data_IF_979390799306
#
_entry.id   IF_979390799306
#
_cell.length_a   1.000
_cell.length_b   1.000
_cell.length_c   1.000
_cell.angle_alpha   90.00
_cell.angle_beta   90.00
_cell.angle_gamma   90.00
#
_symmetry.space_group_name_H-M   'P 1'
#
loop_
_entity.id
_entity.type
_entity.pdbx_description
1 polymer ?
#
# COMPACT_ATOMS: atom_id res chain seq x y z
N UNK A 1 10.47 -1.15 13.71
CA UNK A 1 9.42 -1.54 12.76
C UNK A 1 9.45 -1.74 11.10
N UNK A 2 9.42 -2.81 10.65
CA UNK A 2 9.66 -2.63 8.99
C UNK A 2 8.29 -1.81 8.75
N UNK A 3 8.18 -0.65 7.70
CA UNK A 3 6.78 -0.05 7.28
C UNK A 3 7.15 -0.26 5.74
N UNK A 4 6.26 -1.20 5.33
CA UNK A 4 5.96 -1.23 3.22
C UNK A 4 4.99 0.02 3.15
N UNK A 5 5.43 0.63 2.37
CA UNK A 5 4.36 1.37 1.64
C UNK A 5 4.14 1.26 0.25
N UNK A 6 2.76 0.28 -0.37
CA UNK A 6 3.02 0.09 -1.36
C UNK A 6 2.57 0.61 -2.80
N UNK A 7 2.85 0.49 -3.82
CA UNK A 7 2.05 0.97 -4.70
C UNK A 7 2.33 0.34 -5.38
N UNK A 8 1.33 0.84 -7.19
CA UNK A 8 0.66 0.32 -8.14
C UNK A 8 0.44 1.41 -9.52
N UNK A 9 0.13 0.77 -10.30
CA UNK A 9 -0.20 1.68 -11.71
C UNK A 9 -1.58 2.47 -11.12
N UNK A 10 -0.96 4.03 -11.37
CA UNK A 10 -1.66 5.23 -11.08
C UNK A 10 -2.32 5.21 -9.63
N UNK A 11 -1.10 4.66 -8.75
CA UNK A 11 -1.64 5.32 -7.35
C UNK A 11 -1.50 7.06 -7.28
N UNK A 12 -2.67 7.23 -5.83
CA UNK A 12 -2.23 8.55 -6.38
C UNK A 12 -0.80 8.91 -5.44
N UNK A 13 0.09 9.67 -5.94
CA UNK A 13 1.46 9.82 -5.57
C UNK A 13 1.29 10.56 -4.38
N UNK A 14 0.63 11.01 -4.03
CA UNK A 14 0.07 11.87 -2.04
C UNK A 14 0.11 10.63 -1.34
N UNK A 15 -0.71 10.10 -1.60
CA UNK A 15 -1.50 8.83 -0.75
C UNK A 15 0.00 7.57 -0.23
N UNK A 16 0.89 7.80 -1.22
CA UNK A 16 2.25 7.28 -0.96
C UNK A 16 3.05 7.47 -0.50
N UNK A 17 3.91 8.59 -1.46
CA UNK A 17 4.44 9.78 -0.75
C UNK A 17 5.04 10.20 0.28
N UNK A 18 3.33 10.75 0.72
CA UNK A 18 3.23 11.20 2.54
C UNK A 18 3.82 10.36 3.32
N UNK A 19 2.95 9.82 3.13
CA UNK A 19 3.39 8.44 4.63
C UNK A 19 5.10 7.99 4.20
N UNK A 20 5.20 8.00 3.69
CA UNK A 20 6.48 7.55 3.32
C UNK A 20 7.49 8.72 3.79
N UNK A 21 7.68 9.57 3.28
CA UNK A 21 8.31 10.88 3.65
C UNK A 21 7.91 11.04 5.24
N UNK A 22 6.95 10.98 6.14
CA UNK A 22 7.05 11.28 7.04
C UNK A 22 7.61 10.23 7.78
N UNK A 23 7.70 8.83 7.64
CA UNK A 23 8.11 7.69 8.06
C UNK A 23 9.84 7.51 7.97
N UNK A 24 10.07 8.00 6.86
CA UNK A 24 11.44 8.90 6.67
C UNK A 24 12.23 9.84 7.62
N UNK A 25 11.38 10.86 7.67
CA UNK A 25 11.80 11.77 8.54
C UNK A 25 12.05 11.13 9.90
N UNK A 26 10.61 10.52 10.48
CA UNK A 26 10.62 10.16 11.88
C UNK A 26 11.83 9.07 12.31
N UNK A 27 12.23 7.98 11.18
CA UNK A 27 13.58 7.44 11.14
C UNK A 27 14.77 8.09 11.46
N UNK A 28 15.02 9.21 10.50
CA UNK A 28 16.17 9.89 10.87
C UNK A 28 16.38 10.95 12.30
N UNK A 29 14.97 10.71 12.98
CA UNK A 29 14.99 11.47 13.79
C UNK A 29 15.03 10.62 15.00
N UNK A 30 15.59 9.69 14.56
CA UNK A 30 15.84 7.89 15.65
C UNK A 30 14.67 7.18 16.37
N UNK A 31 13.61 7.40 15.35
CA UNK A 31 12.48 6.20 15.33
C UNK A 31 12.95 5.10 15.44
N UNK A 32 13.04 4.54 15.85
CA UNK A 32 13.56 2.44 15.21
C UNK A 32 12.05 2.13 14.63
N UNK A 33 12.24 3.14 13.15
CA UNK A 33 10.97 2.71 12.03
C UNK A 33 12.31 2.38 10.91
N UNK A 34 11.79 1.72 9.79
CA UNK A 34 12.49 1.71 8.44
C UNK A 34 11.33 1.77 7.52
N UNK A 35 11.47 2.67 6.32
CA UNK A 35 9.91 2.31 5.00
C UNK A 35 10.49 1.80 3.82
N UNK A 36 10.57 1.06 2.90
CA UNK A 36 10.39 1.04 1.93
C UNK A 36 8.99 1.20 1.16
N UNK A 37 9.18 2.26 -0.53
CA UNK A 37 8.00 1.32 -1.14
C UNK A 37 8.48 0.11 -2.16
N UNK A 38 7.25 -0.45 -2.16
CA UNK A 38 7.31 -1.80 -2.23
C UNK A 38 6.17 -1.68 -3.41
N UNK A 39 6.01 -2.90 -4.28
CA UNK A 39 5.21 -3.49 -4.89
C UNK A 39 4.91 -5.00 -4.53
N UNK A 40 3.37 -5.24 -4.89
CA UNK A 40 3.40 -6.59 -4.55
C UNK A 40 3.65 -7.94 -5.83
N UNK A 41 3.67 -6.67 -7.04
CA UNK A 41 4.11 -7.71 -8.58
C UNK A 41 5.52 -7.27 -8.87
N UNK A 42 6.00 -7.99 -9.37
CA UNK A 42 7.33 -7.28 -10.12
C UNK A 42 7.12 -5.93 -11.03
N UNK A 43 7.62 -5.01 -10.51
CA UNK A 43 7.90 -3.68 -11.61
C UNK A 43 9.33 -2.94 -11.19
N UNK A 44 9.77 -2.81 -11.77
CA UNK A 44 11.23 -1.88 -11.92
C UNK A 44 10.68 -0.47 -12.06
N UNK A 45 9.51 0.08 -12.65
CA UNK A 45 8.62 1.34 -12.50
C UNK A 45 7.68 1.30 -12.17
N UNK A 46 7.14 2.78 -11.84
CA UNK A 46 5.33 2.99 -11.82
C UNK A 46 5.25 4.03 -11.88
N UNK A 47 4.39 3.97 -12.89
CA UNK A 47 3.50 5.46 -12.67
C UNK A 47 2.50 6.12 -12.11
N UNK A 48 2.59 7.12 -11.35
CA UNK A 48 1.44 7.55 -10.54
C UNK A 48 0.66 8.06 -11.57
N UNK A 49 -0.42 8.59 -10.72
CA UNK A 49 -2.00 8.82 -11.26
C UNK A 49 -1.67 9.81 -12.59
N UNK A 50 -0.90 11.39 -11.85
CA UNK A 50 -0.74 12.14 -12.52
C UNK A 50 1.14 12.03 -13.52
N UNK A 51 1.31 11.02 -13.40
CA UNK A 51 2.83 11.17 -14.67
C UNK A 51 3.72 10.83 -13.40
N UNK A 52 3.64 11.24 -12.28
CA UNK A 52 4.94 10.78 -11.09
C UNK A 52 5.25 9.32 -11.74
N UNK A 53 6.48 8.98 -11.49
CA UNK A 53 7.86 8.29 -11.92
C UNK A 53 8.55 7.66 -11.12
N UNK A 54 8.09 6.59 -10.22
CA UNK A 54 9.00 6.02 -9.62
C UNK A 54 9.57 5.05 -9.25
N UNK A 55 10.84 4.39 -8.48
CA UNK A 55 11.32 3.33 -8.86
C UNK A 55 11.31 2.47 -7.44
N UNK A 56 10.52 1.48 -7.28
CA UNK A 56 10.17 0.62 -5.96
C UNK A 56 11.65 0.53 -5.41
N UNK A 57 11.67 0.22 -4.22
CA UNK A 57 12.77 -0.35 -3.66
C UNK A 57 12.69 -1.73 -3.41
N UNK A 58 11.75 -2.61 -3.97
CA UNK A 58 11.87 -4.22 -4.51
C UNK A 58 10.13 -4.50 -4.40
N UNK A 59 10.41 -5.29 -4.60
CA UNK A 59 8.59 -6.15 -4.24
C UNK A 59 8.20 -6.48 -2.99
N UNK A 60 6.77 -6.61 -2.22
CA UNK A 60 6.67 -6.95 -0.79
C UNK A 60 7.08 -8.81 -0.34
N UNK A 61 7.86 -8.47 0.65
CA UNK A 61 7.97 -10.05 1.16
C UNK A 61 7.01 -10.66 1.30
N UNK A 62 6.70 -12.76 1.26
CA UNK A 62 6.45 -13.15 1.49
C UNK A 62 5.71 -13.10 3.13
N UNK A 63 4.14 -12.76 3.39
CA UNK A 63 3.65 -13.23 4.60
C UNK A 63 4.63 -13.93 5.54
N UNK A 64 5.01 -13.30 7.07
CA UNK A 64 5.77 -14.63 7.77
C UNK A 64 7.33 -14.42 8.08
N UNK A 65 7.53 -13.49 6.35
CA UNK A 65 9.06 -13.61 6.46
C UNK A 65 9.74 -13.09 6.94
N UNK A 66 11.29 -13.10 7.42
CA UNK A 66 12.20 -12.70 7.88
C UNK A 66 12.10 -10.85 7.77
N UNK A 67 11.63 -10.83 6.79
CA UNK A 67 12.05 -8.92 6.41
C UNK A 67 10.56 -8.57 6.22
N UNK A 68 9.69 -9.01 6.51
CA UNK A 68 8.17 -9.14 6.68
C UNK A 68 7.82 -7.85 7.20
N UNK A 69 7.07 -6.84 6.99
CA UNK A 69 6.40 -5.20 7.80
C UNK A 69 5.63 -5.50 8.78
N UNK A 70 5.78 -4.99 9.80
CA UNK A 70 4.90 -4.59 10.96
C UNK A 70 3.72 -4.11 10.22
N UNK A 71 3.70 -3.16 9.45
CA UNK A 71 2.86 -1.90 8.80
C UNK A 71 3.32 -1.86 7.36
N UNK A 72 1.72 -2.32 6.71
CA UNK A 72 1.75 -2.17 5.19
C UNK A 72 0.81 -1.11 4.97
N UNK A 73 1.04 -0.46 4.48
CA UNK A 73 0.13 0.75 3.77
C UNK A 73 -0.04 0.98 2.06
N UNK A 74 -1.63 1.09 2.13
CA UNK A 74 -2.33 1.03 0.44
C UNK A 74 -2.52 2.23 0.40
N UNK A 75 -1.96 2.87 -0.75
CA UNK A 75 -2.57 4.22 -1.57
C UNK A 75 -3.70 3.67 -1.72
N UNK A 76 -4.43 4.99 -2.32
CA UNK A 76 -5.81 5.15 -3.40
C UNK A 76 -5.30 5.42 -4.75
N UNK A 77 -6.45 6.12 -5.59
CA UNK A 77 -6.07 6.28 -6.85
C UNK A 77 -6.92 5.69 -7.96
N UNK A 78 -7.54 6.23 -8.92
CA UNK A 78 -7.97 5.96 -9.80
C UNK A 78 -9.54 4.76 -9.58
N UNK A 79 -10.07 5.21 -8.37
CA UNK A 79 -11.09 4.28 -8.33
C UNK A 79 -12.70 4.51 -8.86
N UNK A 80 -12.91 5.61 -9.36
CA UNK A 80 -13.61 6.84 -9.89
C UNK A 80 -13.77 5.88 -11.65
N UNK A 81 -12.67 6.61 -11.81
CA UNK A 81 -12.84 6.11 -13.15
C UNK A 81 -13.02 4.94 -14.04
N UNK A 82 -12.87 3.85 -12.87
CA UNK A 82 -12.82 1.90 -13.21
C UNK A 82 -12.22 1.86 -14.79
N UNK A 83 -10.99 2.24 -14.68
CA UNK A 83 -10.13 1.87 -15.95
C UNK A 83 -9.37 0.58 -15.76
N UNK A 84 -8.31 0.04 -16.47
CA UNK A 84 -7.62 -1.62 -16.21
C UNK A 84 -6.26 -0.84 -15.03
N UNK A 85 -6.25 0.50 -14.56
CA UNK A 85 -5.20 0.78 -13.75
C UNK A 85 -5.63 1.27 -12.42
N UNK A 86 -5.15 1.37 -11.47
CA UNK A 86 -5.14 2.26 -10.47
C UNK A 86 -6.12 1.59 -9.27
N UNK A 87 -6.71 1.62 -8.26
CA UNK A 87 -7.02 1.39 -7.26
C UNK A 87 -8.47 0.74 -7.59
N UNK A 88 -9.28 0.66 -7.89
CA UNK A 88 -10.26 -0.18 -8.56
C UNK A 88 -10.03 -1.56 -9.40
N UNK A 89 -8.71 -1.57 -10.19
CA UNK A 89 -8.34 -1.96 -11.27
C UNK A 89 -7.68 -3.44 -9.95
N UNK A 90 -6.84 -3.04 -8.87
CA UNK A 90 -6.19 -3.79 -7.78
C UNK A 90 -7.48 -4.35 -7.38
N UNK A 91 -8.28 -3.95 -6.99
CA UNK A 91 -10.02 -4.45 -6.32
C UNK A 91 -10.27 -5.76 -6.70
N UNK A 92 -10.21 -5.14 -8.34
CA UNK A 92 -10.88 -6.45 -9.01
C UNK A 92 -9.99 -7.70 -9.67
N UNK A 93 -8.26 -7.19 -9.77
CA UNK A 93 -7.68 -8.47 -10.05
C UNK A 93 -7.17 -8.91 -8.92
N UNK A 94 -7.56 -8.69 -7.46
CA UNK A 94 -7.82 -9.51 -6.05
C UNK A 94 -6.36 -9.70 -5.61
N UNK A 95 -4.93 -9.40 -6.37
CA UNK A 95 -3.65 -9.49 -5.36
C UNK A 95 -3.00 -8.63 -4.81
N UNK A 96 -3.49 -7.47 -5.12
CA UNK A 96 -3.28 -6.07 -3.77
C UNK A 96 -4.38 -6.85 -2.24
N UNK A 97 -5.61 -6.76 -2.50
CA UNK A 97 -6.55 -6.93 -1.36
C UNK A 97 -5.72 -8.65 -1.21
N UNK A 98 -5.73 -9.46 -1.69
CA UNK A 98 -5.25 -10.63 -0.94
C UNK A 98 -3.78 -10.59 -0.66
N UNK A 99 -2.98 -10.54 -0.41
CA UNK A 99 -1.42 -9.39 0.15
C UNK A 99 -1.53 -9.19 1.00
N UNK A 100 -2.45 -7.91 1.27
CA UNK A 100 -2.81 -7.26 2.51
C UNK A 100 -3.61 -8.18 4.09
N UNK A 101 -4.42 -9.30 3.25
CA UNK A 101 -5.10 -9.95 3.59
C UNK A 101 -4.27 -10.77 4.21
N UNK A 102 -3.32 -11.37 4.00
CA UNK A 102 -2.28 -12.58 4.54
C UNK A 102 -1.14 -11.91 4.96
N UNK A 103 -0.67 -10.10 4.61
CA UNK A 103 0.34 -9.90 6.00
C UNK A 103 -0.87 -9.58 7.33
N UNK A 104 -2.04 -8.69 7.22
CA UNK A 104 -2.69 -8.64 8.24
C UNK A 104 -2.52 -10.10 9.11
N UNK A 105 -3.22 -11.26 8.54
CA UNK A 105 -2.92 -12.90 9.20
C UNK A 105 -1.69 -12.72 10.08
N UNK A 106 -0.90 -12.50 9.35
CA UNK A 106 0.61 -12.47 10.17
C UNK A 106 0.60 -11.87 10.98
N UNK A 107 0.17 -11.25 11.29
CA UNK A 107 0.09 -10.34 12.76
C UNK A 107 0.28 -8.40 11.66
N UNK A 108 0.50 -8.20 10.29
CA UNK A 108 0.95 -6.68 10.44
C UNK A 108 -0.45 -5.92 10.63
N UNK A 109 -0.06 -4.92 11.09
CA UNK A 109 -0.91 -3.83 10.72
C UNK A 109 -0.79 -3.64 9.28
N UNK A 110 -2.15 -3.25 8.67
CA UNK A 110 -2.76 -2.70 7.52
C UNK A 110 -3.42 -1.12 7.53
N UNK A 111 -3.16 -0.28 7.02
CA UNK A 111 -3.43 1.22 6.58
C UNK A 111 -3.82 1.50 5.42
N UNK A 112 -4.88 2.03 5.13
CA UNK A 112 -5.58 2.26 3.83
C UNK A 112 -5.24 4.21 4.02
N UNK A 113 -4.75 4.62 2.75
CA UNK A 113 -4.88 6.10 2.75
C UNK A 113 -6.06 6.38 1.30
N UNK A 114 -6.91 7.37 1.63
CA UNK A 114 -8.08 7.44 0.53
C UNK A 114 -8.40 6.68 0.03
N UNK A 115 -8.63 5.93 -1.63
CA UNK A 115 -9.56 4.61 -1.53
C UNK A 115 -8.56 3.56 -2.03
N UNK A 116 -7.35 3.86 -0.95
CA UNK A 116 -6.35 2.89 -0.65
C UNK A 116 -7.54 1.75 0.63
N UNK A 117 -8.38 2.24 1.42
CA UNK A 117 -9.61 1.68 2.44
C UNK A 117 -10.64 1.26 1.48
N UNK A 118 -10.58 0.79 0.34
CA UNK A 118 -11.47 0.35 -0.10
C UNK A 118 -10.41 -1.17 -1.27
N UNK A 119 -9.23 -0.94 -0.78
CA UNK A 119 -8.64 -2.25 -1.31
C UNK A 119 -8.62 -3.48 0.57
N UNK A 120 -8.53 -2.28 1.56
CA UNK A 120 -8.68 -3.12 2.44
C UNK A 120 -9.87 -3.51 2.82
N UNK A 121 -11.32 -2.90 2.14
CA UNK A 121 -12.64 -3.38 2.32
C UNK A 121 -12.68 -4.72 1.43
N UNK A 122 -11.84 -4.63 0.25
CA UNK A 122 -12.17 -5.95 -0.75
C UNK A 122 -11.59 -7.11 -0.01
N UNK A 123 -9.92 -6.68 0.82
CA UNK A 123 -9.80 -7.57 1.29
C UNK A 123 -10.55 -8.18 2.69
N UNK A 124 -11.34 -7.63 2.77
CA UNK A 124 -12.14 -8.35 4.16
C UNK A 124 -11.85 -7.86 5.43
N UNK A 125 -10.65 -6.75 5.58
CA UNK A 125 -10.78 -5.91 6.74
C UNK A 125 -11.38 -5.32 7.39
N UNK A 126 -12.34 -4.81 6.64
CA UNK A 126 -13.53 -3.72 7.46
C UNK A 126 -14.00 -4.48 7.95
N UNK A 127 -14.84 -5.26 7.76
CA UNK A 127 -15.92 -6.17 8.08
C UNK A 127 -16.41 -6.19 9.53
N UNK A 128 -17.30 -5.19 9.97
CA UNK A 128 -17.98 -5.42 11.15
C UNK A 128 -16.88 -3.93 12.11
N UNK A 129 -15.95 -3.38 11.43
CA UNK A 129 -15.79 -2.39 11.68
C UNK A 129 -15.98 -1.12 11.08
N UNK A 130 -16.08 -0.17 12.28
CA UNK A 130 -16.26 1.31 11.67
C UNK A 130 -15.67 1.82 10.74
N UNK A 131 -15.82 2.50 9.67
CA UNK A 131 -14.72 2.63 8.14
C UNK A 131 -16.08 4.09 7.76
N UNK A 132 -14.93 5.20 7.31
CA UNK A 132 -15.63 5.63 6.21
C UNK A 132 -14.68 6.43 5.19
N UNK A 133 -15.11 6.65 4.04
CA UNK A 133 -14.72 7.14 2.93
C UNK A 133 -15.22 8.37 2.72
N UNK A 134 -14.50 9.42 2.39
CA UNK A 134 -15.21 10.87 2.53
C UNK A 134 -14.98 11.34 1.10
#
# INVERSE_FOLDING_TARGET
>A
MRVAVLCYECFDGLDAVGPYEVVAEATRRGADLSVRLLTVRDRDQVTAAHGLRVEPDGRLPDPGAPDAPGLVVAPGGGWNDRTDTGAWAEAERGVVPDALASHHAAGAVVAGVCTGGMLLSRAGLLTGRPARER
#
